data_IF_657420287457
#
_entry.id   IF_657420287457
#
_cell.length_a   1.000
_cell.length_b   1.000
_cell.length_c   1.000
_cell.angle_alpha   90.00
_cell.angle_beta   90.00
_cell.angle_gamma   90.00
#
_symmetry.space_group_name_H-M   'P 1'
#
loop_
_entity.id
_entity.type
_entity.pdbx_description
1 polymer ?
#
# COMPACT_ATOMS: atom_id res chain seq x y z
N UNK A 1 -17.96 -42.55 -46.54
CA UNK A 1 -16.25 -42.38 -46.62
C UNK A 1 -16.08 -41.09 -45.90
N UNK A 2 -16.32 -41.69 -44.40
CA UNK A 2 -15.08 -42.58 -43.50
C UNK A 2 -13.66 -41.55 -43.06
N UNK A 3 -13.75 -42.28 -41.71
CA UNK A 3 -11.92 -41.67 -41.21
C UNK A 3 -12.30 -40.14 -40.92
N UNK A 4 -11.44 -40.31 -39.01
CA UNK A 4 -11.31 -41.03 -38.14
C UNK A 4 -11.78 -40.67 -37.01
N UNK A 5 -12.09 -40.46 -35.70
CA UNK A 5 -11.78 -40.44 -34.64
C UNK A 5 -11.18 -41.22 -33.92
N UNK A 6 -10.57 -40.39 -32.62
CA UNK A 6 -9.83 -40.89 -31.62
C UNK A 6 -9.83 -39.31 -30.55
N UNK A 7 -9.83 -39.47 -29.53
CA UNK A 7 -10.67 -40.12 -28.56
C UNK A 7 -9.46 -40.70 -26.82
N UNK A 8 -9.38 -39.69 -26.35
CA UNK A 8 -9.54 -40.81 -24.75
C UNK A 8 -8.92 -40.83 -23.96
N UNK A 9 -8.51 -39.52 -22.92
CA UNK A 9 -8.19 -40.44 -20.98
C UNK A 9 -6.75 -39.92 -20.78
N UNK A 10 -7.51 -39.48 -19.70
CA UNK A 10 -6.84 -40.15 -17.94
C UNK A 10 -5.42 -39.89 -17.52
N UNK A 11 -5.18 -39.18 -16.47
CA UNK A 11 -4.81 -39.70 -15.18
C UNK A 11 -4.35 -38.46 -14.55
N UNK A 12 -5.15 -37.68 -13.40
CA UNK A 12 -5.36 -38.64 -11.92
C UNK A 12 -4.03 -38.91 -11.18
N UNK A 13 -3.50 -37.86 -10.55
CA UNK A 13 -3.36 -38.24 -8.55
C UNK A 13 -3.43 -36.91 -8.15
N UNK A 14 -3.63 -36.49 -7.28
CA UNK A 14 -3.63 -36.97 -5.63
C UNK A 14 -2.29 -36.37 -5.19
N UNK A 15 -1.63 -36.25 -3.97
CA UNK A 15 -2.28 -35.52 -2.61
C UNK A 15 -1.60 -34.60 -1.53
N UNK A 16 -2.41 -34.10 -0.75
CA UNK A 16 -1.57 -33.57 0.12
C UNK A 16 0.04 -33.01 0.87
N UNK A 17 -0.49 -32.02 1.44
CA UNK A 17 -0.02 -32.23 2.84
C UNK A 17 -0.12 -30.73 3.61
N UNK A 18 -0.68 -30.55 4.66
CA UNK A 18 -1.29 -30.24 5.93
C UNK A 18 0.24 -29.09 6.07
N UNK A 19 0.27 -27.83 6.61
CA UNK A 19 1.38 -27.04 7.29
C UNK A 19 0.77 -25.86 8.35
N UNK A 20 0.18 -26.48 9.12
CA UNK A 20 -0.27 -25.34 10.83
C UNK A 20 0.71 -24.63 11.09
N UNK A 21 1.04 -23.49 11.37
CA UNK A 21 2.08 -22.85 11.96
C UNK A 21 1.60 -21.83 12.84
N UNK A 22 1.09 -22.17 14.26
CA UNK A 22 0.91 -21.37 15.55
C UNK A 22 2.45 -21.16 15.87
N UNK A 23 2.15 -20.16 16.36
CA UNK A 23 2.88 -19.26 17.99
C UNK A 23 3.20 -17.77 17.57
N UNK A 24 2.86 -16.80 18.53
CA UNK A 24 3.32 -16.95 19.90
C UNK A 24 2.29 -15.66 20.55
N UNK A 25 1.19 -16.37 21.66
CA UNK A 25 1.08 -15.17 22.36
C UNK A 25 2.17 -15.37 23.27
N UNK A 26 2.59 -14.22 23.94
CA UNK A 26 2.06 -13.64 25.90
C UNK A 26 3.49 -12.70 26.21
N UNK A 27 3.36 -12.06 26.70
CA UNK A 27 4.05 -11.14 27.93
C UNK A 27 4.08 -9.47 27.81
N UNK A 28 3.52 -8.74 28.66
CA UNK A 28 3.98 -8.25 30.16
C UNK A 28 2.75 -7.83 30.43
N UNK A 29 2.68 -8.80 31.85
CA UNK A 29 1.37 -7.92 33.29
C UNK A 29 2.46 -7.90 34.02
N UNK A 30 2.32 -7.13 35.26
CA UNK A 30 3.04 -6.62 36.60
C UNK A 30 3.52 -5.09 36.12
N UNK A 31 3.20 -4.17 37.17
CA UNK A 31 3.39 -4.68 38.52
C UNK A 31 2.56 -3.45 39.28
N UNK A 32 1.97 -3.72 40.57
CA UNK A 32 0.96 -3.21 41.61
C UNK A 32 2.06 -3.24 42.67
N UNK A 33 1.36 -2.44 43.58
CA UNK A 33 1.57 -2.19 45.11
C UNK A 33 2.82 -1.44 45.30
N UNK A 34 2.62 -0.31 46.26
CA UNK A 34 3.12 -0.18 47.42
C UNK A 34 2.03 1.07 48.54
N UNK A 35 1.75 0.80 49.41
CA UNK A 35 0.86 1.71 50.61
C UNK A 35 1.73 1.90 51.69
N UNK A 36 0.83 2.62 52.71
CA UNK A 36 1.74 2.96 53.92
C UNK A 36 2.91 4.08 54.29
N UNK A 37 3.02 4.74 54.71
CA UNK A 37 1.98 5.47 56.15
C UNK A 37 2.47 7.22 56.51
N UNK A 38 1.80 7.71 57.38
CA UNK A 38 1.70 8.62 57.91
C UNK A 38 2.68 9.78 58.35
N UNK A 39 2.11 11.33 58.20
CA UNK A 39 2.35 11.93 59.52
C UNK A 39 0.99 12.82 59.82
N UNK A 40 0.71 13.00 60.51
CA UNK A 40 -0.12 14.51 61.37
C UNK A 40 0.84 15.38 61.33
N UNK A 41 0.38 16.73 61.06
CA UNK A 41 0.73 18.04 61.87
C UNK A 41 0.05 19.22 61.47
N UNK A 42 -0.89 19.54 62.85
CA UNK A 42 -1.87 20.29 62.13
C UNK A 42 -0.97 22.29 62.57
N UNK A 43 -1.60 22.77 61.57
CA UNK A 43 -1.08 24.38 62.27
C UNK A 43 -2.30 25.68 60.97
N UNK A 44 -2.20 26.47 61.90
CA UNK A 44 -3.76 27.17 61.75
C UNK A 44 -3.29 28.35 61.06
N UNK A 45 -4.06 28.83 60.23
CA UNK A 45 -4.90 30.54 59.56
C UNK A 45 -3.53 30.72 58.43
N UNK A 46 -3.93 32.21 57.52
CA UNK A 46 -5.25 32.40 57.42
C UNK A 46 -5.65 32.73 55.58
N UNK A 47 -6.46 32.97 55.67
CA UNK A 47 -7.23 33.22 53.96
C UNK A 47 -6.52 34.11 53.13
N UNK A 48 -5.75 33.48 52.21
CA UNK A 48 -5.54 34.34 50.58
C UNK A 48 -6.40 34.03 50.02
N UNK A 49 -6.71 34.41 49.52
CA UNK A 49 -7.46 34.37 47.82
C UNK A 49 -6.39 34.25 46.49
N UNK A 50 -6.24 32.96 47.07
CA UNK A 50 -4.98 32.47 46.08
C UNK A 50 -6.03 31.92 44.21
N UNK A 51 -5.79 32.17 43.50
CA UNK A 51 -6.62 31.86 41.95
C UNK A 51 -5.60 30.87 41.96
N UNK A 52 -6.28 29.24 42.99
CA UNK A 52 -5.81 28.19 42.27
C UNK A 52 -6.01 27.70 40.74
N UNK A 53 -5.02 28.02 40.35
CA UNK A 53 -5.54 27.51 38.92
C UNK A 53 -4.93 25.81 39.16
N UNK A 54 -6.04 25.21 39.15
CA UNK A 54 -5.70 24.08 39.29
C UNK A 54 -5.02 23.06 38.53
N UNK A 55 -4.34 22.42 39.10
CA UNK A 55 -3.14 20.89 38.29
C UNK A 55 -4.23 20.57 36.41
N UNK A 56 -4.95 20.89 36.84
CA UNK A 56 -5.45 20.44 35.02
C UNK A 56 -5.66 21.94 34.11
N UNK A 57 -5.97 22.72 34.73
CA UNK A 57 -5.83 24.16 33.90
C UNK A 57 -4.33 24.11 33.44
N UNK A 58 -3.45 24.02 34.22
CA UNK A 58 -2.21 24.04 33.79
C UNK A 58 -1.78 23.13 32.70
N UNK A 59 -2.18 22.00 32.72
CA UNK A 59 -2.14 20.92 32.13
C UNK A 59 -2.64 20.72 30.62
N UNK A 60 -3.87 21.45 30.82
CA UNK A 60 -5.01 21.92 29.77
C UNK A 60 -4.19 23.28 29.04
N UNK A 61 -3.20 23.82 29.21
CA UNK A 61 -2.35 25.18 28.94
C UNK A 61 -1.19 24.60 28.31
N UNK A 62 -0.42 23.69 28.57
CA UNK A 62 0.73 22.84 28.06
C UNK A 62 0.30 22.28 26.67
N UNK A 63 -0.88 21.36 26.79
CA UNK A 63 -1.43 20.73 25.91
C UNK A 63 -2.01 21.32 25.03
N UNK A 64 -2.14 23.36 24.54
CA UNK A 64 -2.39 23.78 24.04
C UNK A 64 -1.16 24.51 23.18
N UNK A 65 -0.62 24.66 23.89
CA UNK A 65 1.02 25.57 23.43
C UNK A 65 1.67 24.32 22.50
N UNK A 66 1.58 23.09 22.64
CA UNK A 66 2.47 21.75 22.00
C UNK A 66 1.32 21.69 20.73
N UNK A 67 0.11 22.03 20.75
CA UNK A 67 -0.04 21.99 19.62
C UNK A 67 0.11 23.29 18.36
N UNK A 68 0.27 24.47 19.19
CA UNK A 68 0.42 25.55 18.15
C UNK A 68 1.55 25.31 17.63
N UNK A 69 2.67 24.99 18.38
CA UNK A 69 3.78 24.98 18.36
C UNK A 69 3.80 23.59 17.11
N UNK A 70 3.34 22.26 17.09
CA UNK A 70 3.33 21.46 16.32
C UNK A 70 2.77 22.25 14.45
N UNK A 71 1.87 22.81 14.59
CA UNK A 71 0.85 23.24 13.73
C UNK A 71 2.08 24.73 13.51
N UNK A 72 2.58 25.27 14.36
CA UNK A 72 4.14 26.01 13.11
C UNK A 72 4.83 25.53 12.27
N UNK A 73 5.88 24.62 12.80
CA UNK A 73 6.17 23.65 12.10
C UNK A 73 6.04 23.00 10.90
N UNK A 74 3.90 22.41 10.92
CA UNK A 74 3.72 22.24 9.83
C UNK A 74 4.01 23.48 8.93
N UNK A 75 3.64 24.69 8.80
CA UNK A 75 3.13 25.50 7.75
C UNK A 75 4.08 25.75 7.76
N UNK A 76 5.73 25.91 8.13
CA UNK A 76 6.51 26.31 8.15
C UNK A 76 7.63 25.39 7.11
N UNK A 77 7.20 23.78 6.88
CA UNK A 77 7.73 22.64 6.48
C UNK A 77 6.57 23.08 4.98
N UNK A 78 5.29 23.78 4.79
CA UNK A 78 4.36 23.65 3.61
C UNK A 78 5.63 25.16 2.68
N UNK A 79 5.64 26.16 3.95
CA UNK A 79 6.80 27.12 2.81
C UNK A 79 7.40 26.92 2.25
N UNK A 80 8.66 26.00 3.21
CA UNK A 80 9.85 25.54 2.06
C UNK A 80 9.48 24.52 1.60
N UNK A 81 8.21 23.68 0.85
CA UNK A 81 8.12 23.23 -0.23
C UNK A 81 7.71 23.61 -1.31
N UNK A 82 7.10 24.78 -1.39
CA UNK A 82 6.45 26.10 -2.10
C UNK A 82 7.34 26.85 -2.78
N UNK A 83 8.58 27.03 -2.21
CA UNK A 83 9.86 27.74 -2.42
C UNK A 83 10.38 26.74 -3.44
N UNK A 84 10.28 25.51 -3.85
CA UNK A 84 11.58 24.96 -4.79
C UNK A 84 10.37 24.71 -5.70
N UNK A 85 11.00 25.76 -6.98
CA UNK A 85 10.77 25.82 -8.09
C UNK A 85 11.77 24.34 -8.84
N UNK A 86 11.18 23.76 -9.27
CA UNK A 86 11.45 22.55 -10.29
C UNK A 86 12.34 23.13 -11.81
N UNK A 87 13.78 23.39 -11.92
CA UNK A 87 14.52 23.59 -12.57
C UNK A 87 14.22 22.71 -13.91
N UNK A 88 14.09 23.35 -15.37
CA UNK A 88 13.97 22.51 -16.85
C UNK A 88 12.71 21.76 -16.84
N UNK A 89 12.31 22.18 -17.86
CA UNK A 89 11.10 21.07 -18.48
C UNK A 89 11.96 20.81 -19.63
N UNK A 90 12.69 20.17 -19.50
CA UNK A 90 13.59 19.44 -20.07
C UNK A 90 12.48 18.45 -21.35
N UNK A 91 11.79 18.09 -22.30
CA UNK A 91 11.10 17.89 -23.16
C UNK A 91 10.56 16.62 -23.35
N UNK A 92 10.02 15.75 -22.29
CA UNK A 92 9.20 14.74 -22.21
C UNK A 92 8.65 14.72 -23.24
N UNK A 93 8.44 13.40 -23.86
CA UNK A 93 6.94 12.75 -24.84
C UNK A 93 5.90 12.62 -23.71
N UNK A 94 4.44 12.53 -24.49
CA UNK A 94 3.74 13.16 -23.95
C UNK A 94 3.49 11.28 -22.85
N UNK A 95 3.05 11.88 -21.58
CA UNK A 95 2.77 10.31 -20.79
C UNK A 95 1.39 9.17 -21.65
N UNK A 96 2.61 8.15 -21.88
CA UNK A 96 1.13 7.21 -22.72
C UNK A 96 1.55 6.08 -21.58
N UNK A 97 1.48 6.00 -20.54
CA UNK A 97 1.66 5.27 -19.51
C UNK A 97 2.33 5.28 -18.17
N UNK A 98 1.98 4.40 -16.80
CA UNK A 98 2.08 4.00 -15.86
C UNK A 98 3.92 4.87 -15.57
N UNK A 99 5.25 4.18 -16.26
CA UNK A 99 5.88 4.27 -16.37
C UNK A 99 6.43 5.42 -17.32
N UNK A 100 6.92 6.68 -16.76
CA UNK A 100 7.74 7.63 -17.80
C UNK A 100 8.62 6.91 -18.88
N UNK A 101 9.02 6.87 -19.86
CA UNK A 101 9.59 6.71 -20.86
C UNK A 101 10.92 7.97 -20.78
N UNK A 102 11.93 7.47 -20.63
CA UNK A 102 13.60 8.49 -20.41
C UNK A 102 13.76 8.94 -21.99
N UNK A 103 13.84 9.82 -22.56
CA UNK A 103 14.87 10.23 -24.04
C UNK A 103 15.78 9.68 -23.70
N UNK A 104 16.50 8.36 -24.29
CA UNK A 104 17.40 7.98 -24.18
C UNK A 104 17.36 6.99 -25.86
N UNK A 105 19.19 7.31 -26.47
CA UNK A 105 19.04 6.77 -27.74
C UNK A 105 19.22 4.77 -27.53
N UNK A 106 19.08 4.55 -26.28
CA UNK A 106 19.17 2.78 -25.75
C UNK A 106 17.63 2.57 -25.96
N UNK A 107 17.61 1.63 -27.92
CA UNK A 107 16.58 0.71 -27.65
C UNK A 107 16.03 0.11 -26.80
N UNK A 108 17.06 -0.50 -26.56
CA UNK A 108 16.48 -2.03 -25.22
C UNK A 108 15.89 -1.72 -24.25
N UNK A 109 16.41 -0.47 -23.73
CA UNK A 109 15.82 0.62 -22.65
C UNK A 109 14.40 0.98 -22.75
N UNK A 110 14.35 1.81 -23.98
CA UNK A 110 12.83 1.87 -24.16
C UNK A 110 12.02 0.99 -24.51
N UNK A 111 12.28 0.09 -25.35
CA UNK A 111 11.50 -1.51 -25.66
C UNK A 111 11.24 -2.23 -24.40
N UNK A 112 11.90 -2.36 -23.60
CA UNK A 112 11.99 -2.83 -21.90
C UNK A 112 10.60 -2.34 -21.67
N UNK A 113 10.78 -0.96 -21.02
CA UNK A 113 10.04 0.11 -20.52
C UNK A 113 8.57 -0.16 -21.24
N UNK A 114 8.11 -0.22 -22.86
CA UNK A 114 6.93 0.25 -23.24
C UNK A 114 6.97 -1.22 -23.26
N UNK A 115 7.43 -2.33 -23.42
CA UNK A 115 6.96 -3.37 -22.92
C UNK A 115 5.70 -3.82 -21.67
N UNK A 116 6.87 -3.07 -20.57
CA UNK A 116 6.33 -3.60 -19.24
C UNK A 116 4.58 -2.24 -18.76
N UNK A 117 5.22 -1.16 -19.45
CA UNK A 117 3.70 -0.31 -19.83
C UNK A 117 2.52 -1.04 -20.33
N UNK A 118 2.61 -2.07 -21.43
CA UNK A 118 1.51 -2.46 -21.78
C UNK A 118 1.28 -3.19 -21.26
N UNK A 119 1.99 -4.33 -20.51
CA UNK A 119 1.32 -5.35 -19.39
C UNK A 119 1.14 -5.22 -18.37
N UNK A 120 1.60 -4.31 -17.80
CA UNK A 120 0.73 -3.29 -16.64
C UNK A 120 -0.95 -2.92 -16.92
N UNK A 121 -0.77 -2.23 -18.73
CA UNK A 121 -2.41 -2.11 -18.86
C UNK A 121 -3.27 -3.29 -18.59
N UNK A 122 -2.47 -4.24 -19.53
CA UNK A 122 -3.06 -5.50 -19.88
C UNK A 122 -3.58 -6.20 -18.66
N UNK A 123 -3.04 -5.94 -17.54
CA UNK A 123 -3.79 -6.58 -16.23
C UNK A 123 -4.51 -5.49 -15.59
N UNK A 124 -4.45 -4.27 -15.90
CA UNK A 124 -5.36 -3.95 -15.60
C UNK A 124 -5.34 -2.63 -14.59
N UNK A 125 -4.14 -2.07 -14.60
CA UNK A 125 -3.50 -1.23 -13.86
C UNK A 125 -4.33 0.02 -13.96
N UNK A 126 -4.39 0.72 -12.90
CA UNK A 126 -5.78 1.59 -12.55
C UNK A 126 -4.73 2.85 -11.80
N UNK A 127 -4.92 3.83 -11.70
CA UNK A 127 -3.81 4.80 -10.88
C UNK A 127 -5.12 5.54 -9.64
N UNK A 128 -6.27 5.70 -10.43
CA UNK A 128 -7.17 6.13 -9.23
C UNK A 128 -7.62 5.19 -8.54
N UNK A 129 -7.16 5.05 -6.91
CA UNK A 129 -7.98 4.22 -6.23
C UNK A 129 -9.36 4.55 -5.61
N UNK A 130 -9.96 4.78 -6.13
CA UNK A 130 -11.22 5.26 -5.95
C UNK A 130 -12.08 4.66 -6.73
N UNK A 131 -11.75 5.05 -7.85
CA UNK A 131 -11.97 4.15 -8.99
C UNK A 131 -11.82 2.42 -9.09
N UNK A 132 -10.72 2.38 -9.05
CA UNK A 132 -10.51 0.89 -8.71
C UNK A 132 -11.43 -0.15 -7.86
N UNK A 133 -11.43 0.93 -6.39
CA UNK A 133 -12.20 0.14 -5.30
C UNK A 133 -13.79 0.08 -6.06
N UNK A 134 -14.31 1.19 -6.50
CA UNK A 134 -15.81 1.25 -6.99
C UNK A 134 -15.80 0.33 -8.33
N UNK A 135 -14.60 -0.39 -9.20
CA UNK A 135 -14.82 -1.02 -10.07
C UNK A 135 -15.13 -2.36 -9.45
N UNK A 136 -14.12 -2.68 -8.36
CA UNK A 136 -14.56 -4.07 -7.28
C UNK A 136 -15.73 -4.18 -7.03
N UNK A 137 -16.21 -3.31 -6.19
CA UNK A 137 -17.28 -3.53 -5.76
C UNK A 137 -18.51 -3.48 -6.66
N UNK A 138 -18.69 -2.79 -7.92
CA UNK A 138 -19.66 -3.12 -8.75
C UNK A 138 -19.62 -4.63 -9.55
N UNK A 139 -18.38 -4.96 -10.19
CA UNK A 139 -17.83 -6.18 -10.79
C UNK A 139 -18.85 -7.35 -9.73
N UNK A 140 -18.12 -7.54 -8.23
CA UNK A 140 -18.43 -8.36 -7.47
C UNK A 140 -20.51 -8.14 -7.29
N UNK A 141 -20.66 -7.33 -7.23
CA UNK A 141 -22.32 -7.11 -6.80
C UNK A 141 -22.80 -7.70 -7.86
N UNK A 142 -21.93 -7.81 -9.46
CA UNK A 142 -22.66 -8.01 -10.71
C UNK A 142 -22.31 -9.85 -10.54
N UNK A 143 -21.09 -10.18 -10.35
CA UNK A 143 -21.30 -11.78 -10.22
C UNK A 143 -22.02 -12.14 -9.00
N UNK A 144 -22.28 -11.50 -8.39
CA UNK A 144 -23.04 -12.59 -6.88
C UNK A 144 -24.90 -12.39 -7.49
N UNK A 145 -24.90 -11.06 -8.62
CA UNK A 145 -26.65 -11.47 -8.99
C UNK A 145 -26.70 -12.30 -9.99
N UNK A 146 -25.51 -12.63 -11.01
CA UNK A 146 -25.40 -13.89 -11.70
C UNK A 146 -25.38 -15.29 -11.45
N UNK A 147 -24.93 -15.33 -10.04
CA UNK A 147 -24.29 -16.44 -9.44
C UNK A 147 -22.95 -17.00 -9.88
N UNK A 148 -21.88 -15.89 -10.36
CA UNK A 148 -20.73 -16.61 -10.94
C UNK A 148 -19.60 -16.06 -9.56
N UNK A 149 -20.00 -15.99 -8.44
CA UNK A 149 -18.98 -15.48 -7.28
C UNK A 149 -17.92 -16.09 -7.09
N UNK A 150 -17.82 -17.69 -7.37
CA UNK A 150 -16.66 -18.37 -7.09
C UNK A 150 -15.82 -18.28 -8.62
N UNK A 151 -16.49 -18.13 -9.69
CA UNK A 151 -15.76 -17.88 -10.99
C UNK A 151 -14.54 -16.64 -10.79
N UNK A 152 -15.54 -15.59 -10.55
CA UNK A 152 -14.95 -13.96 -10.00
C UNK A 152 -14.21 -14.14 -9.00
N UNK A 153 -13.95 -15.12 -8.17
CA UNK A 153 -12.93 -15.06 -7.22
C UNK A 153 -11.67 -15.42 -7.66
N UNK A 154 -12.07 -16.55 -8.48
CA UNK A 154 -10.90 -17.80 -9.16
C UNK A 154 -9.94 -16.90 -10.09
N UNK A 155 -10.79 -16.15 -10.93
CA UNK A 155 -10.24 -15.16 -11.91
C UNK A 155 -9.07 -14.02 -10.75
N UNK A 156 -9.78 -13.64 -9.99
CA UNK A 156 -9.55 -12.36 -9.07
C UNK A 156 -7.70 -13.13 -8.29
N UNK A 157 -7.84 -14.23 -7.89
CA UNK A 157 -6.61 -15.20 -7.21
C UNK A 157 -5.71 -14.60 -8.27
N UNK A 158 -6.16 -15.28 -9.55
CA UNK A 158 -5.56 -15.79 -11.14
C UNK A 158 -4.65 -14.30 -11.49
N UNK A 159 -5.30 -13.16 -11.05
CA UNK A 159 -4.72 -11.84 -11.59
C UNK A 159 -4.22 -11.36 -10.41
N UNK A 160 -3.96 -11.53 -9.07
CA UNK A 160 -3.28 -11.26 -7.86
C UNK A 160 -1.38 -12.21 -8.35
N UNK A 161 -2.04 -13.49 -8.57
CA UNK A 161 -0.69 -14.28 -8.68
C UNK A 161 0.11 -13.79 -10.29
N UNK A 162 -0.83 -13.38 -11.35
CA UNK A 162 -0.07 -12.73 -12.27
C UNK A 162 0.47 -11.35 -11.81
N UNK A 163 0.27 -10.38 -10.54
CA UNK A 163 0.78 -9.22 -10.28
C UNK A 163 2.31 -10.02 -9.95
N UNK A 164 2.57 -11.07 -8.92
CA UNK A 164 3.80 -11.47 -8.66
C UNK A 164 4.37 -11.34 -10.10
N UNK A 165 4.30 -12.11 -10.65
CA UNK A 165 5.32 -12.26 -11.89
C UNK A 165 5.76 -10.85 -12.41
N UNK A 166 5.17 -9.78 -12.71
CA UNK A 166 5.32 -8.46 -13.03
C UNK A 166 6.22 -7.45 -12.24
N UNK A 167 6.28 -7.92 -11.01
CA UNK A 167 6.70 -7.64 -9.79
C UNK A 167 8.33 -8.06 -9.90
N UNK A 168 8.34 -9.54 -10.08
CA UNK A 168 9.71 -10.18 -10.24
C UNK A 168 10.23 -9.48 -11.77
N UNK A 169 9.72 -9.28 -13.05
CA UNK A 169 10.08 -8.60 -14.12
C UNK A 169 10.44 -7.38 -14.11
N UNK A 170 9.98 -6.54 -13.00
CA UNK A 170 10.37 -5.21 -12.41
C UNK A 170 12.19 -5.31 -11.76
N UNK A 171 11.84 -6.13 -10.69
CA UNK A 171 12.97 -6.55 -9.92
C UNK A 171 14.42 -7.11 -11.15
N UNK A 172 13.55 -7.74 -11.79
CA UNK A 172 14.88 -8.23 -12.99
C UNK A 172 15.61 -7.68 -13.96
N UNK A 173 14.73 -6.43 -14.57
CA UNK A 173 15.25 -5.38 -15.06
C UNK A 173 16.02 -4.27 -14.31
N UNK A 174 15.48 -4.24 -12.78
CA UNK A 174 16.24 -3.14 -12.26
C UNK A 174 17.76 -3.77 -11.51
N UNK A 175 17.63 -5.35 -11.31
CA UNK A 175 18.89 -5.84 -11.47
C UNK A 175 20.18 -5.94 -12.73
N UNK A 176 19.59 -5.87 -13.73
CA UNK A 176 19.84 -6.36 -14.97
C UNK A 176 21.11 -5.09 -15.39
N UNK A 177 21.64 -3.81 -14.89
CA UNK A 177 22.07 -2.93 -14.63
C UNK A 177 21.80 -1.92 -15.87
N UNK A 178 20.76 -2.03 -16.36
CA UNK A 178 20.34 -1.13 -17.66
C UNK A 178 20.14 0.76 -17.40
N UNK A 179 19.84 0.50 -15.88
CA UNK A 179 19.90 2.23 -15.36
C UNK A 179 21.42 2.58 -15.30
N UNK A 180 22.19 1.82 -15.43
CA UNK A 180 23.69 2.81 -15.38
C UNK A 180 24.08 3.41 -16.57
N UNK A 181 23.48 3.07 -17.96
CA UNK A 181 23.85 4.30 -19.25
C UNK A 181 22.78 5.66 -18.91
N UNK A 182 22.00 5.88 -17.88
CA UNK A 182 21.18 6.85 -17.75
C UNK A 182 22.00 7.74 -17.14
N UNK A 183 21.56 9.16 -17.08
CA UNK A 183 22.46 10.22 -16.53
C UNK A 183 21.02 10.58 -15.21
N UNK A 184 22.29 10.77 -14.02
CA UNK A 184 22.08 10.80 -12.57
C UNK A 184 20.48 10.97 -12.49
N UNK A 185 19.77 12.16 -13.22
CA UNK A 185 18.81 12.90 -13.13
C UNK A 185 17.81 12.18 -14.13
N UNK A 186 17.98 11.29 -15.22
CA UNK A 186 17.35 10.49 -15.70
C UNK A 186 16.56 9.22 -15.37
N UNK A 187 18.13 8.96 -14.41
CA UNK A 187 17.87 7.28 -13.64
C UNK A 187 16.84 7.97 -12.47
N UNK A 188 17.23 8.97 -11.85
CA UNK A 188 16.42 9.36 -10.40
C UNK A 188 14.61 9.40 -10.48
N UNK A 189 14.56 9.70 -11.91
CA UNK A 189 12.90 10.19 -12.61
C UNK A 189 12.64 9.14 -12.70
N UNK A 190 13.12 8.06 -13.49
CA UNK A 190 12.83 6.51 -14.04
C UNK A 190 12.43 5.96 -12.66
N UNK A 191 13.54 5.95 -11.76
CA UNK A 191 13.39 5.10 -10.09
C UNK A 191 12.21 5.57 -9.67
N UNK A 192 11.75 6.91 -9.50
CA UNK A 192 10.36 7.35 -8.75
C UNK A 192 9.56 7.09 -10.15
N UNK A 193 9.31 6.48 -11.25
CA UNK A 193 8.11 6.83 -11.79
C UNK A 193 7.94 4.93 -11.57
N UNK A 194 9.06 4.46 -11.22
CA UNK A 194 8.83 2.50 -11.30
C UNK A 194 8.50 2.03 -10.10
N UNK A 195 9.06 2.94 -9.28
CA UNK A 195 8.63 2.76 -7.50
C UNK A 195 7.09 3.14 -7.71
N UNK A 196 6.47 4.28 -7.83
CA UNK A 196 5.49 4.64 -7.87
C UNK A 196 4.38 3.52 -8.26
N UNK A 197 4.76 3.22 -9.93
CA UNK A 197 4.19 1.99 -10.36
C UNK A 197 4.19 0.54 -9.12
N UNK A 198 4.82 0.60 -8.74
CA UNK A 198 5.17 -0.94 -7.90
C UNK A 198 4.11 -0.50 -6.93
N UNK A 199 4.37 0.53 -6.07
CA UNK A 199 3.70 0.71 -5.18
C UNK A 199 2.49 0.56 -5.25
N UNK A 200 1.83 1.24 -6.31
CA UNK A 200 0.30 1.31 -6.53
C UNK A 200 0.04 0.01 -7.08
N UNK A 201 0.49 -1.36 -7.42
CA UNK A 201 0.52 -2.41 -8.26
C UNK A 201 -0.50 -2.98 -7.06
N UNK A 202 1.09 -2.93 -6.02
CA UNK A 202 1.26 -3.43 -4.44
C UNK A 202 -0.09 -3.50 -3.74
N UNK A 203 -0.69 -1.52 -3.89
CA UNK A 203 -1.73 -1.52 -3.21
C UNK A 203 -2.63 -1.85 -3.88
N UNK A 204 -3.29 -2.10 -5.21
CA UNK A 204 -3.46 -2.51 -5.51
C UNK A 204 -4.67 -4.47 -5.03
N UNK A 205 -3.43 -4.76 -5.18
CA UNK A 205 -3.30 -6.25 -5.18
C UNK A 205 -3.52 -6.21 -2.99
N UNK A 206 -3.25 -5.70 -2.18
CA UNK A 206 -3.93 -5.67 -0.89
C UNK A 206 -5.19 -5.37 -0.91
N UNK A 207 -5.69 -4.49 -1.41
CA UNK A 207 -6.86 -4.04 -1.20
C UNK A 207 -7.80 -5.40 -1.85
N UNK A 208 -7.07 -6.03 -2.93
CA UNK A 208 -8.19 -6.82 -3.09
C UNK A 208 -8.04 -8.09 -2.68
N UNK A 209 -7.05 -8.52 -1.71
CA UNK A 209 -6.84 -9.52 -1.01
C UNK A 209 -8.07 -9.49 -0.36
N UNK A 210 -7.80 -8.33 0.96
CA UNK A 210 -8.84 -7.84 1.82
C UNK A 210 -9.92 -7.96 1.33
N UNK A 211 -10.55 -7.49 -0.35
CA UNK A 211 -11.83 -7.48 -0.35
C UNK A 211 -12.39 -9.11 -0.35
N UNK A 212 -11.80 -9.93 -1.16
CA UNK A 212 -11.37 -11.40 -0.98
C UNK A 212 -12.02 -12.33 0.07
N UNK A 213 -10.85 -11.46 1.23
CA UNK A 213 -11.46 -12.40 2.58
C UNK A 213 -12.73 -11.69 2.96
N UNK A 214 -13.59 -10.73 2.85
CA UNK A 214 -14.35 -10.36 3.46
C UNK A 214 -15.74 -10.92 2.58
N UNK A 215 -15.18 -11.22 1.51
CA UNK A 215 -16.59 -11.94 0.34
C UNK A 215 -16.32 -13.41 0.73
N UNK A 216 -15.38 -14.42 0.90
CA UNK A 216 -15.61 -15.64 1.61
C UNK A 216 -16.31 -15.60 2.40
N UNK A 217 -15.76 -14.60 3.86
CA UNK A 217 -16.40 -15.01 4.84
C UNK A 217 -17.90 -14.79 5.36
N UNK A 218 -18.46 -14.05 4.12
CA UNK A 218 -20.06 -14.16 4.23
C UNK A 218 -20.81 -15.23 4.19
N UNK A 219 -19.96 -16.01 3.07
CA UNK A 219 -20.94 -17.35 2.86
C UNK A 219 -20.84 -18.61 4.09
N UNK A 220 -20.74 -18.31 5.24
CA UNK A 220 -20.56 -19.53 6.47
C UNK A 220 -22.01 -19.23 7.19
N UNK A 221 -22.49 -19.80 6.60
CA UNK A 221 -23.91 -19.68 7.64
C UNK A 221 -24.27 -20.38 9.09
#
# INVERSE_FOLDING_TARGET
MEHQALSVSQRLMRTSRTGVSHRLLASLKGVSVIWVLCSSAAFDAPMADQVVVTDEQAKLARSRELRRARNQRYREKLKLKEAVTPPSTEVYGTPRGPIILPLTPNPALTTALATFNARLRDWGYEEDRVAFRACLEEEWGAAQKAGDGDLWIGQREAWIRESDVLLDDIEQFLGSGMLEILSHTACSRLWASITSAVFKVQWQVAVLEVFLDVCTSQDVP
#
